data_IF_625980933296
#
_entry.id   IF_625980933296
#
_cell.length_a   1.000
_cell.length_b   1.000
_cell.length_c   1.000
_cell.angle_alpha   90.00
_cell.angle_beta   90.00
_cell.angle_gamma   90.00
#
_symmetry.space_group_name_H-M   'P 1'
#
loop_
_entity.id
_entity.type
_entity.pdbx_description
1 polymer ?
#
# COMPACT_ATOMS: atom_id res chain seq x y z
N UNK A 1 30.70 11.45 28.26
CA UNK A 1 29.01 11.25 27.56
C UNK A 1 29.60 10.51 26.58
N UNK A 2 28.75 9.15 26.84
CA UNK A 2 29.25 8.12 26.01
C UNK A 2 27.72 8.51 25.17
N UNK A 3 28.45 8.16 23.27
CA UNK A 3 27.38 8.69 22.11
C UNK A 3 26.65 6.91 22.27
N UNK A 4 25.33 6.56 22.52
CA UNK A 4 24.91 5.96 22.23
C UNK A 4 24.13 5.83 21.16
N UNK A 5 24.06 5.07 19.61
CA UNK A 5 24.08 4.90 18.69
C UNK A 5 22.69 4.39 18.42
N UNK A 6 21.73 4.52 17.78
CA UNK A 6 20.22 4.08 17.29
C UNK A 6 20.66 2.53 17.64
N UNK A 7 21.39 1.94 16.27
CA UNK A 7 21.51 0.83 16.05
C UNK A 7 22.39 -0.22 17.40
N UNK A 8 22.72 0.09 18.83
CA UNK A 8 23.02 -0.83 19.73
C UNK A 8 21.76 -0.51 20.51
N UNK A 9 21.07 0.02 20.56
CA UNK A 9 19.93 -0.15 20.88
C UNK A 9 18.11 -0.85 20.36
N UNK A 10 18.19 -1.02 19.13
CA UNK A 10 16.95 -1.60 18.17
C UNK A 10 18.02 -3.15 17.31
N UNK A 11 19.14 -3.30 17.53
CA UNK A 11 19.60 -4.48 17.03
C UNK A 11 19.24 -5.63 17.54
N UNK A 12 19.18 -5.68 18.95
CA UNK A 12 18.99 -7.03 20.17
C UNK A 12 17.30 -7.24 19.94
N UNK A 13 16.29 -6.27 19.41
CA UNK A 13 15.31 -6.56 20.27
C UNK A 13 14.57 -7.39 18.48
N UNK A 14 15.24 -7.09 17.63
CA UNK A 14 14.80 -7.70 16.17
C UNK A 14 15.02 -9.29 16.03
N UNK A 15 15.81 -9.81 16.89
CA UNK A 15 16.31 -10.56 16.53
C UNK A 15 15.39 -11.87 17.69
N UNK A 16 15.13 -11.24 18.50
CA UNK A 16 14.18 -12.49 19.48
C UNK A 16 12.90 -12.06 18.96
N UNK A 17 12.14 -11.05 18.61
CA UNK A 17 10.89 -11.24 17.79
C UNK A 17 10.71 -11.61 16.81
N UNK A 18 11.58 -12.30 15.72
CA UNK A 18 11.20 -12.51 14.23
C UNK A 18 10.97 -14.05 14.35
N UNK A 19 11.27 -14.90 15.24
CA UNK A 19 11.20 -16.31 15.00
C UNK A 19 9.61 -16.70 15.33
N UNK A 20 8.89 -16.38 15.56
CA UNK A 20 6.92 -16.16 15.81
C UNK A 20 6.67 -15.48 14.53
N UNK A 21 6.88 -14.69 13.74
CA UNK A 21 6.11 -13.85 12.97
C UNK A 21 6.30 -14.93 11.47
N UNK A 22 7.38 -15.19 11.46
CA UNK A 22 7.50 -16.32 9.83
C UNK A 22 6.19 -17.55 9.67
N UNK A 23 5.88 -18.20 10.72
CA UNK A 23 4.97 -18.89 10.73
C UNK A 23 3.59 -18.33 10.09
N UNK A 24 3.34 -17.29 10.82
CA UNK A 24 1.78 -16.63 10.51
C UNK A 24 1.18 -15.90 9.09
N UNK A 25 2.75 -15.87 8.36
CA UNK A 25 2.50 -15.03 7.04
C UNK A 25 2.64 -16.79 5.74
N UNK A 26 2.66 -17.67 5.83
CA UNK A 26 2.69 -18.70 5.24
C UNK A 26 0.86 -19.51 5.22
N UNK A 27 0.21 -18.84 6.04
CA UNK A 27 -1.01 -19.51 6.22
C UNK A 27 -1.76 -18.56 5.00
N UNK A 28 -1.71 -19.39 3.71
CA UNK A 28 -3.10 -19.13 2.49
C UNK A 28 -4.29 -19.02 3.28
N UNK A 29 -4.58 -17.61 2.68
CA UNK A 29 -5.53 -16.99 2.61
C UNK A 29 -5.14 -16.15 1.35
N UNK A 30 -5.63 -16.48 0.35
CA UNK A 30 -5.62 -15.41 -1.05
C UNK A 30 -6.93 -14.73 -0.38
N UNK A 31 -6.64 -13.54 -0.31
CA UNK A 31 -7.76 -12.43 0.31
C UNK A 31 -8.35 -12.54 -0.60
N UNK A 32 -9.16 -13.36 -1.11
CA UNK A 32 -10.69 -12.81 -2.17
C UNK A 32 -11.70 -12.05 -1.42
N UNK A 33 -11.35 -11.06 -1.43
CA UNK A 33 -12.44 -10.01 -0.29
C UNK A 33 -13.82 -10.46 -0.93
N UNK A 34 -14.14 -10.71 -0.22
CA UNK A 34 -15.91 -11.05 -0.19
C UNK A 34 -16.22 -9.58 -0.71
N UNK A 35 -17.23 -10.09 -2.35
CA UNK A 35 -18.22 -9.15 -2.99
C UNK A 35 -19.22 -9.02 -1.79
N UNK A 36 -18.71 -7.76 -1.14
CA UNK A 36 -20.02 -6.87 -0.24
C UNK A 36 -20.33 -5.80 -1.57
N UNK A 37 -21.40 -6.14 -1.84
CA UNK A 37 -21.92 -4.92 -2.66
C UNK A 37 -22.64 -4.32 -1.41
N UNK A 38 -21.71 -3.27 -0.73
CA UNK A 38 -22.54 -2.43 0.44
C UNK A 38 -22.15 -1.42 -0.82
N UNK A 39 -23.42 -0.36 -0.96
CA UNK A 39 -24.38 0.73 -1.42
C UNK A 39 -23.45 1.61 -0.57
N UNK A 40 -22.48 2.07 -1.50
CA UNK A 40 -21.38 3.13 -0.13
C UNK A 40 -22.27 4.47 -0.81
N UNK A 41 -22.10 5.17 0.67
CA UNK A 41 -22.43 6.63 0.29
C UNK A 41 -22.60 7.33 -0.37
N UNK A 42 -20.62 6.99 -1.06
CA UNK A 42 -19.94 7.72 -1.73
C UNK A 42 -20.65 7.52 -3.03
N UNK A 43 -20.57 8.57 -4.12
CA UNK A 43 -21.32 8.79 -5.60
C UNK A 43 -20.20 7.93 -6.69
N UNK A 44 -19.10 7.38 -5.82
CA UNK A 44 -18.43 6.92 -7.11
C UNK A 44 -18.27 5.35 -6.45
N UNK A 45 -18.91 4.64 -8.36
CA UNK A 45 -18.33 3.27 -7.69
C UNK A 45 -17.12 2.24 -7.61
N UNK A 46 -17.03 2.16 -6.94
CA UNK A 46 -15.69 0.97 -7.00
C UNK A 46 -15.22 0.30 -8.13
N UNK A 47 -13.72 0.60 -8.53
CA UNK A 47 -12.95 0.24 -9.79
C UNK A 47 -12.03 -0.36 -9.66
N UNK A 48 -11.60 -1.79 -9.73
CA UNK A 48 -10.20 -2.45 -9.28
C UNK A 48 -9.21 -1.69 -9.99
N UNK A 49 -7.85 -1.41 -9.46
CA UNK A 49 -7.25 -0.87 -10.65
C UNK A 49 -5.77 -1.87 -10.79
N UNK A 50 -5.16 -1.75 -11.53
CA UNK A 50 -3.83 -2.06 -11.90
C UNK A 50 -2.96 -2.28 -10.30
N UNK A 51 -2.48 -3.21 -9.49
CA UNK A 51 -1.44 -3.35 -8.65
C UNK A 51 0.01 -2.74 -8.84
N UNK A 52 0.47 -3.04 -10.12
CA UNK A 52 1.43 -2.93 -10.89
C UNK A 52 1.93 -1.66 -11.19
N UNK A 53 0.64 -1.11 -11.89
CA UNK A 53 1.01 0.26 -12.39
C UNK A 53 1.03 1.22 -11.17
N UNK A 54 0.06 1.26 -10.11
CA UNK A 54 0.08 1.78 -8.87
C UNK A 54 1.57 1.70 -8.44
N UNK A 55 2.14 0.99 -8.18
CA UNK A 55 3.44 0.32 -7.45
C UNK A 55 4.34 1.37 -7.89
N UNK A 56 4.49 1.31 -9.53
CA UNK A 56 5.47 2.08 -9.72
C UNK A 56 5.19 3.28 -9.76
N UNK A 57 3.85 4.00 -9.96
CA UNK A 57 3.71 5.26 -9.95
C UNK A 57 3.92 5.86 -8.51
N UNK A 58 3.69 5.30 -7.54
CA UNK A 58 3.82 5.79 -6.29
C UNK A 58 5.38 5.77 -6.25
N UNK A 59 6.35 4.85 -6.35
CA UNK A 59 7.62 4.40 -6.26
C UNK A 59 8.09 6.28 -6.92
N UNK A 60 7.64 6.60 -8.10
CA UNK A 60 8.50 7.41 -8.17
C UNK A 60 7.57 9.11 -7.81
N UNK A 61 6.48 8.84 -7.44
CA UNK A 61 5.48 10.05 -7.10
C UNK A 61 6.03 10.21 -5.88
N UNK A 62 6.36 9.49 -5.34
CA UNK A 62 7.23 9.45 -3.39
C UNK A 62 8.26 10.61 -3.46
N UNK A 63 9.14 10.75 -4.87
CA UNK A 63 9.95 11.98 -4.74
C UNK A 63 9.49 13.10 -4.97
N UNK A 64 8.62 13.27 -5.62
CA UNK A 64 7.79 14.48 -5.76
C UNK A 64 6.78 15.54 -4.59
N UNK A 65 6.53 14.37 -4.34
CA UNK A 65 5.39 14.78 -3.13
C UNK A 65 5.77 13.84 -1.52
N UNK A 66 6.82 13.27 -0.96
CA UNK A 66 6.85 12.25 -0.67
C UNK A 66 5.24 11.51 -0.38
N UNK A 67 5.25 10.66 0.97
CA UNK A 67 4.54 9.65 1.24
C UNK A 67 3.01 9.76 0.72
N UNK A 68 2.17 10.81 1.27
CA UNK A 68 0.97 11.40 1.23
C UNK A 68 0.71 11.37 -0.17
N UNK A 69 1.57 12.33 -1.16
CA UNK A 69 1.56 12.56 -2.39
C UNK A 69 1.51 10.91 -3.39
N UNK A 70 2.50 10.75 -2.83
CA UNK A 70 3.06 9.20 -3.82
C UNK A 70 1.90 8.17 -3.34
N UNK A 71 1.42 8.25 -2.27
CA UNK A 71 -0.24 6.85 -2.44
C UNK A 71 -0.66 7.52 -3.20
N UNK A 72 -1.39 8.59 -3.23
CA UNK A 72 -2.20 9.34 -3.51
C UNK A 72 -2.46 9.79 -4.90
N UNK A 73 -1.73 10.12 -5.54
CA UNK A 73 -1.78 10.57 -6.75
C UNK A 73 -2.00 9.52 -7.88
N UNK A 74 -1.32 8.25 -7.42
CA UNK A 74 -1.29 6.65 -8.66
C UNK A 74 -2.79 6.60 -8.63
N UNK A 75 -3.27 6.07 -7.54
CA UNK A 75 -5.02 6.05 -7.82
C UNK A 75 -6.09 6.78 -8.55
N UNK A 76 -5.63 7.99 -8.32
CA UNK A 76 -6.43 9.09 -8.72
C UNK A 76 -6.16 8.97 -10.44
N UNK A 77 -4.97 9.23 -10.61
CA UNK A 77 -4.54 9.22 -11.88
C UNK A 77 -4.68 8.22 -12.95
N UNK A 78 -4.64 6.62 -12.00
CA UNK A 78 -5.66 5.46 -12.99
C UNK A 78 -7.40 5.47 -13.14
N UNK A 79 -7.62 6.13 -11.85
CA UNK A 79 -9.53 6.50 -12.38
C UNK A 79 -9.61 7.49 -13.00
N UNK A 80 -8.99 8.27 -13.21
CA UNK A 80 -9.08 9.43 -14.24
C UNK A 80 -9.02 9.03 -15.93
N UNK A 81 -7.76 8.27 -16.04
CA UNK A 81 -8.07 7.02 -17.37
C UNK A 81 -8.86 6.52 -17.70
N UNK A 82 -8.88 5.27 -16.75
CA UNK A 82 -10.37 4.86 -17.07
C UNK A 82 -11.91 5.33 -16.95
N UNK A 83 -12.34 6.07 -16.34
CA UNK A 83 -13.28 7.24 -16.55
C UNK A 83 -13.28 7.85 -18.29
N UNK A 84 -12.02 8.30 -18.55
CA UNK A 84 -11.80 8.83 -20.03
C UNK A 84 -12.10 7.88 -20.89
N UNK A 85 -11.98 6.46 -21.19
CA UNK A 85 -12.16 5.19 -21.78
C UNK A 85 -13.80 4.93 -21.89
N UNK A 86 -14.23 5.27 -20.90
CA UNK A 86 -15.71 5.32 -20.79
C UNK A 86 -16.42 6.47 -21.60
N UNK A 87 -16.25 7.86 -21.35
CA UNK A 87 -16.71 8.89 -22.08
C UNK A 87 -16.45 8.96 -23.69
N UNK A 88 -15.56 7.79 -24.40
CA UNK A 88 -15.31 7.85 -25.71
C UNK A 88 -15.86 6.17 -26.67
#
# INVERSE_FOLDING_TARGET
MENITRRQVLGPLGIVAGSFVLSSCLSKNLASAPDKEKKSDFPWAYTELDPEITAERTYYDCEKGHCMYGVFAPVISQLGCQVKLWLL
#
